data_IF_719702120208
#
_entry.id   IF_719702120208
#
_cell.length_a   1.000
_cell.length_b   1.000
_cell.length_c   1.000
_cell.angle_alpha   90.00
_cell.angle_beta   90.00
_cell.angle_gamma   90.00
#
_symmetry.space_group_name_H-M   'P 1'
#
loop_
_entity.id
_entity.type
_entity.pdbx_description
1 polymer ?
#
# COMPACT_ATOMS: atom_id res chain seq x y z
N UNK A 1 6.74 4.92 15.89
CA UNK A 1 5.68 4.19 14.93
C UNK A 1 5.34 4.05 13.65
N UNK A 2 4.85 2.51 13.47
CA UNK A 2 4.24 2.30 12.08
C UNK A 2 3.10 2.99 11.87
N UNK A 3 3.25 3.25 10.57
CA UNK A 3 1.86 3.48 9.65
C UNK A 3 0.83 2.17 9.33
N UNK A 4 -0.19 2.46 9.66
CA UNK A 4 -0.66 1.95 9.98
C UNK A 4 -1.65 1.28 8.28
N UNK A 5 -2.11 3.04 7.40
CA UNK A 5 -2.82 3.27 6.46
C UNK A 5 -1.58 3.76 5.92
N UNK A 6 -2.32 3.34 4.56
CA UNK A 6 -1.80 4.37 3.37
C UNK A 6 -2.34 4.56 2.21
N UNK A 7 -2.43 5.60 1.40
CA UNK A 7 -3.36 5.99 0.20
C UNK A 7 -2.23 5.31 -0.91
N UNK A 8 -2.55 4.67 -1.69
CA UNK A 8 -1.73 4.37 -2.94
C UNK A 8 -2.14 5.21 -4.07
N UNK A 9 -0.90 5.54 -4.71
CA UNK A 9 -1.29 6.32 -6.01
C UNK A 9 -0.36 5.81 -6.98
N UNK A 10 0.20 4.52 -6.92
CA UNK A 10 0.59 4.11 -8.56
C UNK A 10 -0.78 4.04 -9.24
N UNK A 11 0.18 2.98 -10.14
CA UNK A 11 -0.88 2.54 -11.67
C UNK A 11 -2.03 1.74 -10.56
N UNK A 12 -3.19 1.92 -11.76
CA UNK A 12 -4.45 0.71 -11.21
C UNK A 12 -3.61 -0.72 -11.61
N UNK A 13 -4.14 -1.64 -10.56
CA UNK A 13 -3.79 -3.04 -10.66
C UNK A 13 -5.00 -3.41 -10.39
N UNK A 14 -5.62 -4.97 -10.77
CA UNK A 14 -6.69 -5.27 -10.32
C UNK A 14 -7.13 -5.20 -8.86
N UNK A 15 -6.11 -5.85 -7.88
CA UNK A 15 -6.05 -5.83 -6.50
C UNK A 15 -5.91 -4.84 -6.12
N UNK A 16 -4.97 -3.63 -6.44
CA UNK A 16 -4.46 -2.10 -5.96
C UNK A 16 -5.33 -0.75 -6.87
N UNK A 17 -6.20 0.29 -6.27
CA UNK A 17 -6.67 0.80 -6.97
C UNK A 17 -5.82 2.25 -6.65
N UNK A 18 -5.81 3.62 -7.51
CA UNK A 18 -5.41 4.48 -7.34
C UNK A 18 -6.08 5.69 -6.35
N UNK A 19 -5.69 5.95 -5.78
CA UNK A 19 -6.41 7.24 -4.51
C UNK A 19 -6.78 6.34 -3.68
N UNK A 20 -7.29 4.98 -3.56
CA UNK A 20 -7.62 4.14 -2.08
C UNK A 20 -6.52 3.75 -1.24
N UNK A 21 -7.18 4.04 -0.20
CA UNK A 21 -6.33 3.35 1.14
C UNK A 21 -6.19 2.45 1.54
N UNK A 22 -5.38 1.79 2.07
CA UNK A 22 -4.95 0.40 2.53
C UNK A 22 -4.28 0.04 3.48
N UNK A 23 -4.40 -1.01 4.25
CA UNK A 23 -3.80 -1.32 5.66
C UNK A 23 -1.98 -1.73 5.27
N UNK A 24 -1.47 -1.52 5.97
CA UNK A 24 0.04 -2.04 5.58
C UNK A 24 0.19 -2.82 6.86
N UNK A 25 0.53 -4.28 6.02
CA UNK A 25 1.10 -5.25 6.87
C UNK A 25 2.23 -5.47 7.66
N UNK A 26 3.90 -5.05 6.61
CA UNK A 26 4.83 -5.05 6.77
C UNK A 26 5.50 -3.23 6.63
N UNK A 27 6.68 -2.95 7.14
CA UNK A 27 7.18 -1.80 6.18
C UNK A 27 8.99 -2.88 5.53
N UNK A 28 9.01 -1.97 4.70
CA UNK A 28 10.60 -2.28 4.12
C UNK A 28 11.40 -1.37 3.74
N UNK A 29 12.44 -1.34 3.52
CA UNK A 29 13.29 0.18 3.48
C UNK A 29 12.67 0.60 2.16
N UNK A 30 12.33 0.73 0.95
CA UNK A 30 11.76 1.22 -0.07
C UNK A 30 10.64 1.24 -0.16
N UNK A 31 9.65 0.61 0.81
CA UNK A 31 8.29 0.29 0.11
C UNK A 31 7.37 -0.53 1.55
N UNK A 32 6.26 -0.95 0.77
CA UNK A 32 4.87 -1.51 1.68
C UNK A 32 4.82 -2.82 1.45
N UNK A 33 4.78 -3.57 2.27
CA UNK A 33 3.83 -4.36 2.16
C UNK A 33 2.33 -3.88 3.29
N UNK A 34 1.16 -4.43 1.41
CA UNK A 34 0.05 -3.66 1.84
C UNK A 34 -1.39 -5.14 1.42
N UNK A 35 -2.35 -5.06 2.66
CA UNK A 35 -3.46 -6.21 2.59
C UNK A 35 -4.44 -5.33 0.82
N UNK A 36 -4.04 -6.21 0.00
CA UNK A 36 -4.95 -5.57 -1.25
C UNK A 36 -5.98 -5.75 -0.96
N UNK A 37 -7.45 -5.57 -2.04
CA UNK A 37 -8.37 -5.83 -2.31
C UNK A 37 -9.21 -6.61 -2.21
N UNK A 38 -8.28 -8.01 -2.38
CA UNK A 38 -8.82 -9.50 -1.78
C UNK A 38 -8.24 -10.17 -1.16
N UNK A 39 -7.90 -9.52 -0.15
CA UNK A 39 -7.50 -9.49 1.36
C UNK A 39 -6.13 -10.52 1.25
N UNK A 40 -4.98 -10.51 0.62
CA UNK A 40 -3.78 -10.69 -0.13
C UNK A 40 -2.50 -10.02 -0.11
N UNK A 41 -1.34 -10.15 0.19
CA UNK A 41 -0.12 -9.44 0.38
C UNK A 41 0.27 -8.81 -0.83
N UNK A 42 0.29 -7.46 -0.72
CA UNK A 42 1.07 -6.97 -1.97
C UNK A 42 2.11 -6.08 -1.76
N UNK A 43 3.19 -5.90 -2.88
CA UNK A 43 4.25 -4.53 -1.98
C UNK A 43 4.16 -4.03 -3.20
N UNK A 44 4.52 -2.79 -2.43
CA UNK A 44 4.32 -1.50 -3.29
C UNK A 44 5.37 -0.54 -2.78
N UNK A 45 5.66 0.65 -3.87
CA UNK A 45 7.35 1.17 -3.67
C UNK A 45 6.67 2.22 -2.50
N UNK A 46 7.21 2.99 -1.83
CA UNK A 46 6.81 3.72 -0.69
C UNK A 46 6.75 5.41 -1.63
N UNK A 47 7.12 5.83 -2.91
CA UNK A 47 7.07 6.62 -3.31
C UNK A 47 6.09 6.91 -4.09
N UNK A 48 5.22 5.43 -4.21
CA UNK A 48 3.38 5.61 -4.37
C UNK A 48 2.17 5.26 -3.35
N UNK A 49 2.93 5.61 -2.55
CA UNK A 49 2.03 5.57 -1.13
C UNK A 49 1.96 6.99 -0.24
N UNK A 50 1.10 7.68 0.35
CA UNK A 50 0.68 8.18 1.00
C UNK A 50 0.63 7.86 2.13
N UNK A 51 1.79 7.89 3.44
CA UNK A 51 1.11 7.42 4.84
C UNK A 51 -0.04 8.63 5.75
N UNK A 52 -0.48 7.50 5.95
CA UNK A 52 -1.86 8.86 6.90
C UNK A 52 -1.55 8.91 8.14
#
# INVERSE_FOLDING_TARGET
MRPRLVRYYGPDYDNLKHGHVYQVDCLYSHGFMLIDDYNEKAYVCAGNCEVL
#
